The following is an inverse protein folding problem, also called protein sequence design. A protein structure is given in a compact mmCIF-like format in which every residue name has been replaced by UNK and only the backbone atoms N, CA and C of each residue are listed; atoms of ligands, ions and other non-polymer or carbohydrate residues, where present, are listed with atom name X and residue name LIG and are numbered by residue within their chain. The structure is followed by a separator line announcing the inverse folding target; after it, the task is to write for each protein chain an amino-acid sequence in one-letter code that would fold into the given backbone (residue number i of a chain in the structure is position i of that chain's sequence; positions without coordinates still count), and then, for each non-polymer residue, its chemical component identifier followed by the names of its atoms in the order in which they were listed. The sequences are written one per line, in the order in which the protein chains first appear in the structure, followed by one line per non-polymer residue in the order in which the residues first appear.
data_IF_555446805092
#
_entry.id   IF_555446805092
#
_cell.length_a   1.000
_cell.length_b   1.000
_cell.length_c   1.000
_cell.angle_alpha   90.00
_cell.angle_beta   90.00
_cell.angle_gamma   90.00
#
_symmetry.space_group_name_H-M   'P 1'
#
loop_
_entity.id
_entity.type
_entity.pdbx_description
1 polymer ?
#
# COMPACT_ATOMS: atom_id res chain seq x y z
N UNK A 1 -33.32 4.59 -10.51
CA UNK A 1 -31.81 4.85 -10.89
C UNK A 1 -31.73 5.64 -9.19
N UNK A 2 -31.75 6.33 -8.38
CA UNK A 2 -31.99 7.32 -7.48
C UNK A 2 -31.39 6.39 -6.63
N UNK A 3 -32.61 5.26 -5.85
CA UNK A 3 -32.67 4.08 -4.86
C UNK A 3 -31.57 3.19 -5.08
N UNK A 4 -30.85 2.59 -6.38
CA UNK A 4 -29.57 1.87 -5.99
C UNK A 4 -28.30 2.91 -6.11
N UNK A 5 -28.23 3.98 -6.39
CA UNK A 5 -27.26 5.15 -5.72
C UNK A 5 -27.08 5.10 -4.03
N UNK A 6 -28.24 5.79 -3.79
CA UNK A 6 -28.06 6.13 -2.25
C UNK A 6 -28.14 4.39 -1.41
N UNK A 7 -27.88 3.31 -1.61
CA UNK A 7 -27.07 1.73 -1.29
C UNK A 7 -26.32 1.41 -1.28
N UNK A 8 -25.61 1.64 -2.54
CA UNK A 8 -24.33 1.57 -2.92
C UNK A 8 -23.30 2.99 -2.63
N UNK A 9 -23.41 3.74 -2.43
CA UNK A 9 -22.49 5.11 -2.53
C UNK A 9 -22.25 4.40 -0.60
N UNK A 10 -23.39 5.02 0.38
CA UNK A 10 -22.62 3.97 1.78
C UNK A 10 -21.82 2.78 2.00
N UNK A 11 -22.07 1.56 1.01
CA UNK A 11 -21.24 0.55 1.20
C UNK A 11 -19.89 0.26 0.45
N UNK A 12 -19.61 1.59 -0.56
CA UNK A 12 -18.65 1.74 -1.17
C UNK A 12 -17.33 2.78 0.43
N UNK A 13 -18.36 3.97 0.81
CA UNK A 13 -17.44 4.35 1.39
C UNK A 13 -17.32 3.60 2.51
N UNK A 14 -17.92 2.71 3.29
CA UNK A 14 -16.90 2.04 4.98
C UNK A 14 -16.12 0.89 4.03
N UNK A 15 -16.60 0.45 2.97
CA UNK A 15 -15.21 -0.57 2.43
C UNK A 15 -14.32 0.51 2.85
N UNK A 16 -13.78 1.56 1.48
CA UNK A 16 -13.16 2.49 1.86
C UNK A 16 -12.52 2.97 3.27
N UNK A 17 -13.02 3.31 4.10
CA UNK A 17 -13.02 3.54 5.35
C UNK A 17 -12.34 2.32 5.85
N UNK A 18 -12.97 1.28 5.70
CA UNK A 18 -12.50 -0.41 6.44
C UNK A 18 -10.85 -0.17 6.06
N UNK A 19 -10.88 -0.19 4.43
CA UNK A 19 -9.92 -0.54 4.23
C UNK A 19 -8.55 0.73 4.51
N UNK A 20 -9.03 1.73 4.52
CA UNK A 20 -7.95 3.01 5.29
C UNK A 20 -7.35 2.41 6.45
N UNK A 21 -8.65 1.72 7.02
CA UNK A 21 -8.16 1.23 8.83
C UNK A 21 -7.13 0.26 9.00
N UNK A 22 -7.16 -0.81 7.64
CA UNK A 22 -6.84 -1.92 8.16
C UNK A 22 -4.86 -1.83 7.47
N UNK A 23 -5.32 -0.67 6.33
CA UNK A 23 -4.22 0.25 5.99
C UNK A 23 -2.86 0.59 6.90
N UNK A 24 -3.41 1.51 7.70
CA UNK A 24 -3.33 2.15 8.95
C UNK A 24 -2.42 1.21 10.00
N UNK A 25 -3.65 -0.13 10.36
CA UNK A 25 -2.87 -0.89 11.43
C UNK A 25 -1.90 -1.67 10.24
N UNK A 26 -1.98 -1.97 9.64
CA UNK A 26 -0.76 -2.68 9.15
C UNK A 26 0.62 -1.82 8.92
N UNK A 27 0.30 -0.53 8.93
CA UNK A 27 1.98 -0.16 9.31
C UNK A 27 2.42 0.41 10.51
N UNK A 28 1.21 0.73 11.18
CA UNK A 28 1.59 0.06 12.59
C UNK A 28 2.46 -0.97 13.41
N UNK A 29 2.26 -2.41 12.24
CA UNK A 29 2.43 -3.99 13.09
C UNK A 29 4.38 -4.21 13.09
N UNK A 30 5.19 -3.39 12.26
CA UNK A 30 6.42 -3.40 12.84
C UNK A 30 6.56 -2.88 13.87
N UNK A 31 6.33 -1.83 14.23
CA UNK A 31 6.68 -1.02 16.09
C UNK A 31 5.93 -1.88 17.04
N UNK A 32 5.07 -1.96 16.67
CA UNK A 32 4.22 -3.20 17.53
C UNK A 32 4.66 -4.31 18.27
N UNK A 33 5.50 -5.07 16.95
CA UNK A 33 5.92 -6.55 17.12
C UNK A 33 7.47 -6.39 17.94
N UNK A 34 8.05 -5.04 17.13
CA UNK A 34 9.26 -4.53 17.96
C UNK A 34 8.89 -4.17 19.59
N UNK A 35 7.98 -3.40 20.16
CA UNK A 35 7.05 -2.68 21.33
C UNK A 35 7.39 -4.43 22.14
N UNK A 36 6.69 -5.55 21.64
CA UNK A 36 5.94 -6.54 22.47
C UNK A 36 7.01 -7.47 22.47
N UNK A 37 8.59 -7.33 21.36
CA UNK A 37 9.47 -8.17 21.87
C UNK A 37 10.27 -7.55 22.65
N UNK A 38 10.55 -6.35 22.66
CA UNK A 38 11.25 -5.38 24.14
C UNK A 38 10.50 -5.82 25.01
N UNK A 39 9.48 -5.74 25.58
CA UNK A 39 8.54 -5.93 26.72
C UNK A 39 9.07 -7.53 27.02
N UNK A 40 9.25 -8.67 26.22
CA UNK A 40 9.05 -9.65 26.38
C UNK A 40 10.62 -10.14 26.92
N UNK A 41 11.63 -9.34 26.20
CA UNK A 41 12.84 -9.28 26.83
C UNK A 41 13.08 -8.78 27.96
N UNK A 42 12.31 -8.09 28.27
CA UNK A 42 12.68 -7.26 30.02
C UNK A 42 11.50 -8.41 30.62
N UNK A 43 11.43 -8.94 30.63
CA UNK A 43 10.44 -10.70 31.35
C UNK A 43 9.14 -10.41 31.85
N UNK A 44 8.54 -9.38 31.19
CA UNK A 44 6.82 -9.45 30.55
C UNK A 44 6.53 -10.79 29.96
N UNK A 45 5.35 -11.18 30.81
CA UNK A 45 4.35 -12.01 29.91
C UNK A 45 3.71 -11.35 28.61
N UNK A 46 3.51 -11.83 27.82
CA UNK A 46 3.06 -11.76 26.69
C UNK A 46 1.68 -10.88 26.79
N UNK A 47 0.28 -11.48 27.59
CA UNK A 47 -0.39 -10.37 28.20
C UNK A 47 -0.39 -9.42 28.52
N UNK A 48 0.23 -8.89 29.04
CA UNK A 48 1.33 -7.46 30.26
C UNK A 48 1.99 -6.45 28.91
N UNK A 49 2.92 -7.49 27.86
CA UNK A 49 3.37 -6.80 26.46
C UNK A 49 1.95 -6.23 25.67
N UNK A 50 1.18 -7.30 25.09
CA UNK A 50 0.26 -6.79 24.80
C UNK A 50 -1.15 -6.13 25.26
N UNK A 51 -0.86 -5.60 26.40
CA UNK A 51 -1.72 -4.64 27.42
C UNK A 51 -0.97 -2.89 27.63
N UNK A 52 0.45 -3.07 27.30
CA UNK A 52 1.05 -2.69 27.03
C UNK A 52 1.01 -1.54 25.41
N UNK A 53 0.84 -2.20 24.50
CA UNK A 53 0.47 -1.73 23.07
C UNK A 53 -0.91 -1.38 23.00
N UNK A 54 -1.92 -2.03 24.08
CA UNK A 54 -3.16 -1.65 24.27
C UNK A 54 -3.36 0.19 24.46
N UNK A 55 -2.37 0.48 25.40
CA UNK A 55 -2.27 1.69 26.20
C UNK A 55 -1.68 2.99 25.04
N UNK A 56 -0.56 2.16 24.79
CA UNK A 56 0.65 3.20 24.18
C UNK A 56 0.58 3.69 23.06
N UNK A 57 -0.25 2.38 22.42
CA UNK A 57 -0.20 2.68 20.61
C UNK A 57 -0.85 3.91 20.23
N UNK A 58 -1.03 3.92 18.99
CA UNK A 58 -2.71 5.09 18.62
C UNK A 58 -3.22 4.24 17.83
N UNK A 59 -4.25 4.58 17.06
CA UNK A 59 -5.39 4.05 16.91
C UNK A 59 -5.27 3.92 15.29
N UNK A 60 -5.31 2.78 14.79
CA UNK A 60 -6.44 1.95 15.03
C UNK A 60 -6.09 0.86 16.28
N UNK A 61 -4.74 0.03 16.40
CA UNK A 61 -3.70 -0.91 16.53
C UNK A 61 -4.60 -0.57 18.26
N UNK A 62 -4.31 0.41 19.07
CA UNK A 62 -4.72 0.32 20.55
C UNK A 62 -6.26 -0.38 20.42
N UNK A 63 -7.16 -0.13 20.16
CA UNK A 63 -8.42 -0.40 19.98
C UNK A 63 -8.35 -2.04 19.63
N UNK A 64 -8.13 -2.76 19.05
CA UNK A 64 -8.22 -3.69 18.33
C UNK A 64 -7.26 -4.38 19.31
N UNK A 65 -6.42 -4.09 19.91
CA UNK A 65 -5.09 -5.24 21.41
C UNK A 65 -6.07 -4.66 22.55
N UNK A 66 -6.39 -3.65 22.53
CA UNK A 66 -7.48 -3.58 23.80
C UNK A 66 -8.86 -4.66 23.90
N UNK A 67 -9.64 -4.88 22.55
CA UNK A 67 -10.31 -5.91 22.57
C UNK A 67 -9.78 -6.95 22.46
N UNK A 68 -8.80 -7.29 22.36
CA UNK A 68 -7.90 -8.45 22.41
C UNK A 68 -7.89 -8.65 23.61
N UNK A 69 -7.16 -7.97 24.76
CA UNK A 69 -6.95 -8.18 26.06
C UNK A 69 -8.85 -8.21 26.70
N UNK A 70 -9.85 -7.83 26.24
CA UNK A 70 -11.19 -8.08 26.93
C UNK A 70 -11.44 -9.19 26.69
N UNK A 71 -11.14 -9.99 25.41
CA UNK A 71 -11.44 -11.18 25.12
C UNK A 71 -10.92 -12.41 25.86
N UNK A 72 -9.43 -12.00 26.32
CA UNK A 72 -8.14 -12.68 27.35
C UNK A 72 -8.93 -12.63 28.74
N UNK A 73 -9.28 -11.81 28.81
CA UNK A 73 -10.02 -11.64 30.56
C UNK A 73 -11.17 -12.29 30.82
N UNK A 74 -12.14 -12.97 29.60
CA UNK A 74 -12.68 -13.70 30.00
C UNK A 74 -12.66 -14.81 29.86
N UNK A 75 -11.43 -15.34 29.49
CA UNK A 75 -11.30 -16.81 29.33
C UNK A 75 -10.94 -17.12 27.73
N UNK A 76 -10.77 -16.35 26.60
CA UNK A 76 -10.19 -16.49 25.49
C UNK A 76 -8.69 -16.67 25.58
N UNK A 77 -8.25 -17.83 24.78
CA UNK A 77 -6.88 -18.23 24.28
C UNK A 77 -6.42 -16.45 23.48
N UNK A 78 -5.27 -16.38 24.21
CA UNK A 78 -4.37 -15.11 23.53
C UNK A 78 -4.60 -15.09 22.17
N UNK A 79 -3.83 -16.13 21.40
CA UNK A 79 -3.61 -16.76 20.16
C UNK A 79 -5.05 -16.73 19.16
N UNK A 80 -5.73 -17.15 20.16
CA UNK A 80 -6.96 -16.92 19.40
C UNK A 80 -8.00 -15.61 19.36
N UNK A 81 -7.80 -15.27 20.47
CA UNK A 81 -7.84 -13.32 20.53
C UNK A 81 -7.40 -12.45 18.92
N UNK A 82 -6.71 -12.98 18.97
CA UNK A 82 -5.37 -12.62 17.92
C UNK A 82 -6.01 -12.82 16.64
N UNK A 83 -6.18 -14.62 16.37
CA UNK A 83 -6.82 -15.03 15.08
C UNK A 83 -7.61 -13.80 14.53
N UNK A 84 -8.80 -13.89 15.64
CA UNK A 84 -10.02 -12.91 15.50
C UNK A 84 -9.73 -11.87 14.79
N UNK A 85 -8.66 -10.72 15.46
CA UNK A 85 -8.16 -9.74 15.18
C UNK A 85 -8.21 -9.36 13.70
N UNK A 86 -6.73 -10.45 13.39
CA UNK A 86 -6.37 -10.91 12.32
C UNK A 86 -7.24 -11.06 10.75
N UNK A 87 -7.99 -11.75 11.30
CA UNK A 87 -10.01 -11.37 10.48
C UNK A 87 -10.50 -9.88 10.39
N UNK A 88 -10.72 -9.64 11.62
CA UNK A 88 -11.17 -8.24 11.75
C UNK A 88 -10.96 -7.06 10.87
N UNK A 89 -9.27 -7.37 10.90
CA UNK A 89 -8.13 -6.20 10.15
C UNK A 89 -7.91 -6.96 8.89
N UNK A 90 -8.52 -7.72 7.97
CA UNK A 90 -7.81 -8.46 6.95
C UNK A 90 -6.48 -8.32 6.87
N UNK A 91 -5.38 -9.10 8.02
CA UNK A 91 -4.38 -8.93 8.57
C UNK A 91 -3.90 -9.85 7.71
N UNK A 92 -2.71 -10.35 7.04
CA UNK A 92 -2.08 -11.77 7.09
C UNK A 92 -1.07 -11.44 7.89
N UNK A 93 -0.83 -10.26 8.76
CA UNK A 93 0.91 -10.67 9.04
C UNK A 93 0.23 -10.61 9.98
N UNK A 94 -0.69 -10.24 10.65
CA UNK A 94 -1.37 -10.40 12.45
C UNK A 94 -1.55 -12.23 11.83
N UNK A 95 -1.96 -12.73 11.20
CA UNK A 95 -2.28 -14.22 11.38
C UNK A 95 -1.09 -15.04 11.35
N UNK A 96 0.07 -14.72 10.58
CA UNK A 96 0.81 -15.22 10.74
C UNK A 96 2.04 -15.17 12.24
N UNK A 97 1.65 -13.87 12.84
CA UNK A 97 2.05 -13.73 13.89
C UNK A 97 1.45 -14.29 15.33
N UNK A 98 0.11 -14.88 14.94
CA UNK A 98 -1.06 -15.41 16.16
C UNK A 98 -0.32 -16.60 16.04
N UNK A 99 0.05 -17.44 14.38
CA UNK A 99 0.51 -18.54 14.01
C UNK A 99 1.71 -18.51 14.78
N UNK A 100 3.25 -17.86 14.39
CA UNK A 100 4.42 -17.90 15.67
C UNK A 100 4.07 -17.59 16.87
N UNK A 101 3.41 -17.54 17.39
CA UNK A 101 3.24 -17.10 19.21
C UNK A 101 2.69 -18.91 19.41
N UNK A 102 1.66 -19.15 18.60
CA UNK A 102 1.42 -20.41 19.02
C UNK A 102 2.41 -21.68 19.40
N UNK A 103 2.75 -21.59 17.91
CA UNK A 103 4.45 -22.45 17.80
C UNK A 103 5.01 -22.50 18.94
N UNK A 104 5.78 -21.09 19.53
CA UNK A 104 6.83 -20.66 20.05
C UNK A 104 6.48 -21.35 21.27
N UNK A 105 4.61 -21.01 21.91
CA UNK A 105 4.26 -21.55 23.07
C UNK A 105 4.33 -23.08 23.16
N UNK A 106 4.37 -23.60 22.20
CA UNK A 106 4.13 -25.34 22.54
C UNK A 106 5.30 -25.50 22.46
N UNK A 107 6.76 -25.01 21.29
CA UNK A 107 8.03 -25.99 21.18
C UNK A 107 8.37 -25.36 22.85
N UNK A 108 8.52 -24.11 23.11
CA UNK A 108 9.38 -23.26 24.32
C UNK A 108 10.25 -22.77 23.80
N UNK A 109 10.07 -21.81 22.52
CA UNK A 109 10.93 -21.15 22.09
C UNK A 109 11.61 -19.95 22.25
N UNK A 110 12.42 -18.36 21.69
CA UNK A 110 12.62 -17.51 21.58
C UNK A 110 11.38 -16.53 21.73
N UNK A 111 10.27 -15.65 21.90
CA UNK A 111 9.20 -15.47 21.31
C UNK A 111 9.94 -14.00 20.87
N UNK A 112 10.25 -13.86 22.18
CA UNK A 112 11.16 -12.25 21.43
C UNK A 112 11.78 -11.56 20.48
N UNK A 113 12.52 -12.92 20.20
CA UNK A 113 13.60 -13.18 19.28
C UNK A 113 12.64 -13.40 17.76
N UNK A 114 11.89 -14.19 17.54
CA UNK A 114 10.73 -14.45 16.54
C UNK A 114 10.08 -13.10 16.24
N UNK A 115 9.31 -12.59 17.41
CA UNK A 115 8.95 -11.81 16.86
C UNK A 115 10.23 -10.31 16.20
N UNK A 116 10.69 -9.77 16.61
CA UNK A 116 11.97 -9.22 16.29
C UNK A 116 12.17 -9.70 14.96
N UNK A 117 12.73 -10.58 14.50
CA UNK A 117 12.89 -10.98 13.19
C UNK A 117 11.69 -10.96 12.34
N UNK A 118 10.61 -10.93 12.67
CA UNK A 118 9.00 -10.66 12.15
C UNK A 118 8.83 -9.13 11.91
N UNK A 119 9.53 -8.43 12.65
CA UNK A 119 9.11 -7.22 12.68
C UNK A 119 10.03 -6.20 11.85
N UNK A 120 11.90 -6.97 11.45
CA UNK A 120 12.56 -6.42 10.86
C UNK A 120 12.18 -6.96 9.30
N UNK A 121 11.60 -8.00 9.28
CA UNK A 121 11.14 -8.18 7.81
C UNK A 121 10.17 -7.60 7.26
N UNK A 122 9.20 -7.23 8.21
CA UNK A 122 7.84 -6.14 7.40
C UNK A 122 8.86 -4.94 7.47
N UNK A 123 9.25 -4.48 8.39
CA UNK A 123 10.24 -2.95 8.00
C UNK A 123 10.81 -3.33 6.30
N UNK A 124 11.71 -4.32 6.64
CA UNK A 124 12.51 -4.34 4.88
C UNK A 124 11.31 -4.26 3.31
N UNK A 125 10.32 -5.21 3.74
CA UNK A 125 9.05 -5.19 3.01
C UNK A 125 8.41 -3.76 2.83
N UNK A 126 8.16 -3.12 3.48
CA UNK A 126 7.69 -1.71 4.05
C UNK A 126 8.47 -0.86 3.10
N UNK A 127 9.71 -1.03 3.15
CA UNK A 127 11.03 0.00 2.66
C UNK A 127 11.00 -0.31 1.35
N UNK A 128 11.63 -1.61 0.65
CA UNK A 128 11.07 -1.83 -0.67
C UNK A 128 9.73 -1.31 -1.36
N UNK A 129 8.61 -1.74 -0.81
CA UNK A 129 7.79 -1.07 -1.48
C UNK A 129 7.75 0.76 -1.56
N UNK A 130 8.05 1.31 -0.84
CA UNK A 130 8.01 2.36 -0.65
C UNK A 130 9.32 2.99 -2.08
N UNK A 131 10.44 2.24 -2.03
CA UNK A 131 11.15 2.61 -2.70
C UNK A 131 11.28 2.11 -4.56
N UNK A 132 10.47 1.05 -4.43
CA UNK A 132 9.60 0.67 -5.86
C UNK A 132 9.26 1.94 -6.75
N UNK A 133 8.11 2.65 -5.45
CA UNK A 133 7.07 3.19 -5.27
C UNK A 133 7.86 4.60 -6.43
N UNK A 134 8.95 5.09 -5.43
CA UNK A 134 9.83 6.20 -5.85
C UNK A 134 10.39 6.29 -6.87
N UNK A 135 10.94 4.91 -7.29
CA UNK A 135 11.77 5.06 -8.61
C UNK A 135 10.19 4.93 -9.79
N UNK A 136 9.22 4.23 -9.71
CA UNK A 136 8.08 4.21 -10.37
C UNK A 136 7.77 5.31 -10.56
N UNK A 137 7.82 6.64 -9.96
CA UNK A 137 7.41 7.66 -10.19
C UNK A 137 8.30 8.75 -10.47
N UNK A 138 9.26 8.28 -10.32
CA UNK A 138 10.87 9.02 -11.45
C UNK A 138 10.25 8.66 -13.09
N UNK A 139 10.67 7.40 -13.26
CA UNK A 139 10.12 6.96 -14.46
C UNK A 139 9.01 7.44 -14.84
N UNK A 140 7.64 7.93 -14.42
CA UNK A 140 6.66 8.22 -14.55
C UNK A 140 6.80 9.09 -14.95
N UNK A 141 7.43 10.55 -14.72
CA UNK A 141 7.92 12.22 -14.19
C UNK A 141 8.19 12.34 -15.56
N UNK A 142 9.70 11.11 -16.22
CA UNK A 142 10.02 11.27 -17.27
C UNK A 142 9.37 11.17 -18.48
N UNK A 143 8.39 10.35 -18.04
CA UNK A 143 7.66 10.23 -19.31
C UNK A 143 6.41 11.07 -19.79
N UNK A 144 6.03 11.68 -18.92
CA UNK A 144 5.01 13.11 -19.19
C UNK A 144 5.78 13.82 -19.83
N UNK A 145 7.39 14.36 -19.44
CA UNK A 145 7.93 15.24 -19.80
C UNK A 145 8.20 14.74 -21.71
N UNK A 146 8.62 13.27 -21.73
CA UNK A 146 9.07 13.13 -23.09
C UNK A 146 7.27 13.21 -23.80
N UNK A 147 6.21 13.06 -23.45
CA UNK A 147 5.08 12.91 -24.34
C UNK A 147 4.89 14.84 -24.51
N UNK A 148 4.99 15.03 -23.26
CA UNK A 148 4.32 17.05 -23.29
C UNK A 148 5.56 17.30 -24.38
N UNK A 149 6.63 16.90 -24.26
CA UNK A 149 7.84 17.70 -25.31
C UNK A 149 7.41 18.07 -27.07
N UNK A 150 6.97 16.54 -27.77
CA UNK A 150 6.66 17.35 -29.02
C UNK A 150 5.01 17.86 -28.87
N UNK A 151 4.06 17.58 -27.75
CA UNK A 151 2.94 18.40 -28.01
C UNK A 151 3.16 20.23 -28.01
N UNK A 152 4.20 20.28 -26.97
CA UNK A 152 4.51 21.78 -26.27
C UNK A 152 5.24 22.37 -27.67
N UNK A 153 6.55 21.43 -28.49
CA UNK A 153 6.71 21.80 -29.32
C UNK A 153 5.47 22.18 -30.66
N UNK A 154 5.17 21.49 -31.05
CA UNK A 154 4.02 21.90 -31.73
C UNK A 154 2.80 23.13 -32.24
N UNK A 155 2.53 23.01 -30.40
CA UNK A 155 2.02 24.72 -29.95
C UNK A 155 2.85 25.70 -30.31
N UNK A 156 4.00 25.75 -30.27
CA UNK A 156 5.23 26.90 -30.08
C UNK A 156 5.30 26.91 -31.44
N UNK A 157 5.56 26.06 -32.59
CA UNK A 157 5.31 26.24 -33.94
C UNK A 157 3.93 27.06 -34.71
N UNK A 158 2.52 26.24 -34.11
CA UNK A 158 1.72 27.05 -34.60
C UNK A 158 1.45 28.84 -34.53
N UNK A 159 2.39 29.10 -33.10
CA UNK A 159 2.02 30.13 -32.65
C UNK A 159 2.76 31.14 -33.62
N UNK A 160 4.46 30.40 -33.55
CA UNK A 160 5.87 31.43 -34.22
C UNK A 160 5.69 31.17 -35.63
N UNK A 161 5.68 30.13 -36.49
CA UNK A 161 5.84 30.21 -37.51
C UNK A 161 4.15 29.17 -38.33
N UNK A 162 3.08 30.33 -38.04
CA UNK A 162 1.74 30.10 -38.82
C UNK A 162 1.92 29.28 -40.84
N UNK A 163 2.88 30.13 -41.32
CA UNK A 163 2.79 30.28 -42.85
C UNK A 163 3.99 28.90 -42.73
N UNK A 164 4.60 28.07 -42.15
CA UNK A 164 4.99 26.50 -42.16
C UNK A 164 4.33 25.96 -41.88
N UNK A 165 3.29 26.00 -40.69
CA UNK A 165 2.00 24.87 -40.40
C UNK A 165 0.92 25.20 -41.33
N UNK A 166 0.75 25.78 -42.35
CA UNK A 166 0.05 25.65 -43.05
C UNK A 166 0.41 24.84 -44.33
N UNK A 167 1.13 24.66 -44.60
CA UNK A 167 2.01 23.60 -45.67
C UNK A 167 1.21 22.59 -44.80
N UNK A 168 1.18 21.84 -43.06
CA UNK A 168 1.30 20.69 -43.00
C UNK A 168 -0.68 20.37 -42.78
N UNK A 169 -1.46 21.52 -43.34
CA UNK A 169 -2.91 21.22 -43.56
C UNK A 169 -3.50 21.24 -45.31
N UNK A 170 -2.27 21.54 -46.17
CA UNK A 170 -2.84 21.57 -47.45
C UNK A 170 -2.06 20.60 -48.25
N UNK A 171 -1.47 19.53 -47.81
CA UNK A 171 -0.27 18.80 -48.54
C UNK A 171 -0.39 17.26 -48.21
N UNK A 172 -1.25 16.54 -49.31
CA UNK A 172 -1.55 14.89 -48.59
C UNK A 172 -0.27 13.92 -47.88
N UNK A 173 0.90 14.61 -47.96
CA UNK A 173 1.96 13.97 -47.79
C UNK A 173 1.87 14.19 -46.34
N UNK A 174 1.68 15.46 -45.70
CA UNK A 174 1.44 15.87 -44.55
C UNK A 174 0.65 15.01 -43.57
N UNK A 175 -0.68 15.09 -44.12
CA UNK A 175 -1.93 13.86 -43.27
C UNK A 175 -1.16 12.63 -42.71
N UNK A 176 -0.66 11.86 -44.07
CA UNK A 176 0.06 10.91 -43.60
C UNK A 176 1.03 10.65 -42.86
N UNK A 177 1.72 11.93 -42.42
CA UNK A 177 2.88 12.04 -41.63
C UNK A 177 2.57 12.25 -40.13
N UNK A 178 1.31 12.81 -40.42
CA UNK A 178 0.47 13.33 -38.71
C UNK A 178 0.42 12.02 -38.10
N UNK A 179 -0.28 10.96 -39.24
CA UNK A 179 -1.06 10.14 -38.93
C UNK A 179 -0.10 8.96 -38.20
N UNK A 180 1.07 9.30 -39.18
CA UNK A 180 1.76 8.24 -38.50
C UNK A 180 2.65 8.64 -37.24
N UNK A 181 2.84 10.04 -36.97
CA UNK A 181 3.61 10.41 -36.15
C UNK A 181 2.78 9.70 -34.35
N UNK A 182 1.53 10.95 -34.50
CA UNK A 182 0.12 9.97 -33.78
C UNK A 182 0.54 8.41 -33.58
N UNK A 183 -0.12 7.34 -34.87
CA UNK A 183 0.35 6.01 -33.97
C UNK A 183 1.46 5.66 -33.57
N UNK A 184 2.84 6.01 -34.00
CA UNK A 184 4.02 6.04 -33.13
C UNK A 184 3.95 6.41 -31.83
N UNK A 185 3.58 7.40 -31.00
CA UNK A 185 2.87 8.42 -30.27
C UNK A 185 2.40 7.39 -29.31
N UNK A 186 1.50 6.76 -29.92
CA UNK A 186 0.13 5.97 -28.85
C UNK A 186 1.25 4.67 -28.69
N UNK A 187 1.98 4.11 -29.68
CA UNK A 187 2.88 2.89 -29.39
C UNK A 187 3.71 3.07 -28.14
N UNK A 188 4.48 4.76 -28.10
CA UNK A 188 5.29 4.57 -27.39
C UNK A 188 4.70 4.83 -26.23
N UNK A 189 3.32 5.39 -25.82
CA UNK A 189 2.79 5.90 -24.57
C UNK A 189 2.67 4.56 -24.09
N UNK A 190 2.05 3.55 -24.95
CA UNK A 190 1.08 2.65 -24.34
C UNK A 190 2.55 1.24 -24.09
N UNK A 191 3.98 0.96 -24.74
CA UNK A 191 4.62 0.46 -23.91
C UNK A 191 5.28 1.15 -23.04
N UNK A 192 5.73 2.51 -22.56
CA UNK A 192 6.27 3.12 -21.66
C UNK A 192 5.38 2.91 -20.58
N UNK A 193 3.77 2.87 -20.72
CA UNK A 193 3.09 2.43 -19.53
C UNK A 193 3.07 1.12 -19.07
N UNK A 194 2.99 0.49 -19.84
CA UNK A 194 3.68 -0.98 -19.78
C UNK A 194 4.85 -1.42 -19.30
N UNK A 195 6.19 -1.10 -19.14
CA UNK A 195 7.28 -0.81 -18.63
C UNK A 195 7.61 -0.15 -17.57
N UNK A 196 6.83 0.65 -17.05
CA UNK A 196 6.89 1.52 -15.70
C UNK A 196 6.16 0.72 -14.69
N UNK A 197 5.09 0.02 -15.46
CA UNK A 197 4.10 -1.37 -14.67
C UNK A 197 5.04 -2.03 -14.01
N UNK A 198 5.63 -1.64 -12.84
CA UNK A 198 6.39 -3.11 -12.19
C UNK A 198 5.26 -3.34 -11.47
N UNK A 199 4.67 -4.35 -11.35
CA UNK A 199 4.21 -4.95 -10.57
C UNK A 199 4.84 -5.66 -9.73
N UNK A 200 5.31 -5.15 -8.22
CA UNK A 200 4.98 -5.94 -6.89
C UNK A 200 4.18 -6.20 -6.15
#
# INVERSE_FOLDING_TARGET
VGAIFGLVFPAVLLRALAKRRAGRFERQMPDILMLVASSLSTGFSLPQALDAVARDVAEPASKEFARVMAETRIGADVEDAIERMALRMDSDNVRWTAMAIRIQRQVGGNLAETLRTTAATLREREYLHRHVRALSAEGRLSGYILVALPIALFIYEVNVNRAYISLLWTTTLAWIMIGGSLLLMTIGIIWMTKAIKVEV
#
